data_IF_999043972723
#
_entry.id   IF_999043972723
#
_cell.length_a   1.000
_cell.length_b   1.000
_cell.length_c   1.000
_cell.angle_alpha   90.00
_cell.angle_beta   90.00
_cell.angle_gamma   90.00
#
_symmetry.space_group_name_H-M   'P 1'
#
loop_
_entity.id
_entity.type
_entity.pdbx_description
1 polymer ?
#
# COMPACT_ATOMS: atom_id res chain seq x y z
N UNK A 1 -23.76 -14.66 -3.24
CA UNK A 1 -23.14 -15.22 -4.52
C UNK A 1 -22.46 -14.45 -5.23
N UNK A 2 -21.18 -14.68 -5.52
CA UNK A 2 -20.29 -14.02 -6.80
C UNK A 2 -21.19 -14.31 -7.56
N UNK A 3 -21.06 -13.24 -8.89
CA UNK A 3 -21.65 -13.34 -10.30
C UNK A 3 -20.40 -14.54 -10.88
N UNK A 4 -21.02 -15.99 -11.45
CA UNK A 4 -20.11 -16.66 -11.78
C UNK A 4 -19.52 -16.19 -13.09
N UNK A 5 -18.60 -15.53 -13.45
CA UNK A 5 -17.27 -15.14 -14.72
C UNK A 5 -16.41 -13.97 -14.12
N UNK A 6 -16.12 -13.26 -13.14
CA UNK A 6 -15.14 -12.51 -12.71
C UNK A 6 -13.96 -13.95 -12.84
N UNK A 7 -13.27 -13.24 -13.42
CA UNK A 7 -11.63 -13.82 -13.39
C UNK A 7 -10.94 -13.63 -11.96
N UNK A 8 -10.40 -14.42 -11.50
CA UNK A 8 -9.51 -14.35 -10.10
C UNK A 8 -8.60 -13.24 -10.14
N UNK A 9 -8.69 -12.52 -8.99
CA UNK A 9 -7.37 -11.73 -8.82
C UNK A 9 -6.33 -12.11 -9.46
N UNK A 10 -5.68 -11.40 -10.48
CA UNK A 10 -4.13 -11.97 -10.65
C UNK A 10 -3.32 -11.71 -9.62
N UNK A 11 -2.45 -13.10 -9.23
CA UNK A 11 -2.01 -13.35 -7.97
C UNK A 11 -1.11 -11.98 -7.22
N UNK A 12 -0.76 -11.15 -8.27
CA UNK A 12 0.02 -9.90 -8.33
C UNK A 12 -0.59 -9.13 -7.19
N UNK A 13 -1.62 -9.11 -7.14
CA UNK A 13 -2.81 -8.13 -6.01
C UNK A 13 -2.31 -8.00 -4.67
N UNK A 14 -1.73 -9.61 -4.04
CA UNK A 14 -1.08 -9.83 -2.75
C UNK A 14 0.18 -9.09 -2.44
N UNK A 15 1.12 -8.31 -3.41
CA UNK A 15 1.95 -7.51 -2.70
C UNK A 15 2.07 -6.07 -2.86
N UNK A 16 1.78 -5.73 -1.32
CA UNK A 16 2.18 -4.21 -1.40
C UNK A 16 3.03 -3.53 -2.44
N UNK A 17 2.88 -3.63 -4.00
CA UNK A 17 3.78 -3.27 -4.58
C UNK A 17 3.09 -2.47 -5.91
N UNK A 18 2.95 -1.12 -6.09
CA UNK A 18 2.31 -0.26 -6.98
C UNK A 18 2.12 -1.21 -8.47
N UNK A 19 1.52 -1.98 -9.24
CA UNK A 19 1.74 -2.98 -10.03
C UNK A 19 2.32 -2.13 -11.29
N UNK A 20 3.31 -2.30 -11.65
CA UNK A 20 4.18 -1.71 -13.03
C UNK A 20 3.30 -1.99 -14.11
N UNK A 21 2.55 -0.60 -14.62
CA UNK A 21 1.83 -0.77 -15.50
C UNK A 21 1.94 0.26 -16.25
N UNK A 22 1.53 0.37 -17.86
CA UNK A 22 1.55 1.15 -18.79
C UNK A 22 0.73 2.52 -18.48
N UNK A 23 1.16 3.22 -17.80
CA UNK A 23 0.51 4.81 -17.93
C UNK A 23 -0.05 5.88 -19.09
N UNK A 24 -0.82 6.38 -18.71
CA UNK A 24 -0.79 7.24 -20.16
C UNK A 24 -0.60 8.78 -19.43
N UNK A 25 -0.03 9.17 -20.60
CA UNK A 25 -0.03 10.85 -20.45
C UNK A 25 -1.47 11.36 -20.33
N UNK A 26 -1.44 12.61 -19.85
CA UNK A 26 -2.47 13.04 -20.03
C UNK A 26 -3.35 13.17 -21.20
N UNK A 27 -2.42 13.96 -22.37
CA UNK A 27 -3.36 14.11 -23.51
C UNK A 27 -3.91 12.33 -23.81
N UNK A 28 -3.05 11.59 -23.58
CA UNK A 28 -3.86 10.74 -23.82
C UNK A 28 -4.73 9.87 -23.09
N UNK A 29 -4.99 10.36 -22.02
CA UNK A 29 -5.92 9.99 -20.67
C UNK A 29 -7.28 10.83 -21.06
N UNK A 30 -7.21 12.11 -21.37
CA UNK A 30 -8.28 13.14 -21.82
C UNK A 30 -10.02 11.98 -22.36
N UNK A 31 -9.71 10.96 -23.39
CA UNK A 31 -10.58 10.39 -23.98
C UNK A 31 -11.28 9.36 -23.07
N UNK A 32 -10.63 9.04 -21.88
CA UNK A 32 -11.18 8.10 -21.28
C UNK A 32 -11.77 8.36 -19.72
N UNK A 33 -11.85 10.71 -19.90
CA UNK A 33 -11.94 10.29 -17.83
C UNK A 33 -13.27 9.99 -17.70
N UNK A 34 -14.57 10.19 -19.00
CA UNK A 34 -15.60 9.87 -18.67
C UNK A 34 -16.21 8.65 -18.76
N UNK A 35 -15.30 7.42 -19.18
CA UNK A 35 -15.38 5.86 -18.83
C UNK A 35 -15.28 5.94 -17.38
N UNK A 36 -14.03 6.22 -16.86
CA UNK A 36 -13.09 6.12 -15.91
C UNK A 36 -14.36 6.47 -14.30
N UNK A 37 -14.55 7.57 -14.48
CA UNK A 37 -15.72 8.29 -13.92
C UNK A 37 -17.50 7.63 -13.49
N UNK A 38 -17.48 6.97 -15.02
CA UNK A 38 -18.98 6.15 -14.96
C UNK A 38 -18.77 4.67 -14.62
N UNK A 39 -17.81 4.25 -14.44
CA UNK A 39 -17.22 2.88 -14.46
C UNK A 39 -16.73 3.12 -12.69
N UNK A 40 -16.03 3.82 -12.47
CA UNK A 40 -15.69 3.60 -10.44
C UNK A 40 -17.36 4.37 -10.22
N UNK A 41 -18.24 5.18 -10.42
CA UNK A 41 -19.73 5.37 -9.71
C UNK A 41 -20.27 3.63 -9.79
N UNK A 42 -20.24 2.77 -11.03
CA UNK A 42 -20.60 1.54 -10.81
C UNK A 42 -20.40 0.83 -9.87
N UNK A 43 -18.95 0.77 -9.95
CA UNK A 43 -18.18 -0.30 -8.94
C UNK A 43 -18.49 0.65 -7.35
N UNK A 44 -18.31 1.70 -7.17
CA UNK A 44 -19.22 1.70 -5.54
C UNK A 44 -20.43 1.81 -5.47
N UNK A 45 -21.20 1.83 -6.33
CA UNK A 45 -22.67 1.72 -6.17
C UNK A 45 -22.71 -0.26 -5.74
N UNK A 46 -22.16 -0.67 -6.31
CA UNK A 46 -22.24 -2.43 -6.43
C UNK A 46 -21.13 -2.81 -4.94
N UNK A 47 -20.31 -2.27 -4.82
CA UNK A 47 -19.46 -2.34 -3.52
C UNK A 47 -20.66 -2.33 -2.42
N UNK A 48 -21.30 -1.07 -2.27
CA UNK A 48 -21.91 -0.51 -1.51
C UNK A 48 -22.96 -1.76 -1.32
N UNK A 49 -23.92 -1.82 -2.45
CA UNK A 49 -25.12 -2.57 -2.19
C UNK A 49 -24.56 -4.25 -1.65
N UNK A 50 -23.43 -4.31 -2.18
CA UNK A 50 -22.94 -6.10 -1.52
C UNK A 50 -22.25 -6.14 -0.33
N UNK A 51 -22.29 -4.82 0.85
CA UNK A 51 -21.25 -4.54 1.88
C UNK A 51 -22.13 -3.18 2.93
N UNK A 52 -23.44 -3.03 2.96
CA UNK A 52 -24.32 -2.08 3.21
C UNK A 52 -24.62 -2.47 4.50
N UNK A 53 -24.96 -4.05 4.51
CA UNK A 53 -25.20 -4.76 5.51
C UNK A 53 -24.71 -5.48 6.29
N UNK A 54 -23.66 -5.26 5.92
CA UNK A 54 -22.02 -5.85 6.61
C UNK A 54 -21.90 -5.43 7.94
N UNK A 55 -21.92 -6.10 9.23
CA UNK A 55 -21.65 -5.57 10.38
C UNK A 55 -20.26 -6.08 10.36
N UNK A 56 -19.21 -5.25 11.00
CA UNK A 56 -18.08 -5.78 11.69
C UNK A 56 -18.26 -6.10 13.18
N UNK A 57 -17.79 -7.05 13.70
CA UNK A 57 -17.91 -7.33 15.19
C UNK A 57 -16.73 -6.62 15.83
N UNK A 58 -15.95 -6.12 14.71
CA UNK A 58 -14.34 -6.12 15.74
C UNK A 58 -13.68 -4.47 15.11
N UNK A 59 -13.34 -3.53 15.63
CA UNK A 59 -12.96 -2.37 15.26
C UNK A 59 -11.57 -2.67 15.26
N UNK A 60 -10.64 -2.78 13.81
CA UNK A 60 -9.67 -2.98 13.37
C UNK A 60 -9.41 -1.62 12.94
N UNK A 61 -7.72 -1.15 13.40
CA UNK A 61 -7.18 0.15 12.90
C UNK A 61 -5.64 -0.39 12.67
N UNK A 62 -5.17 1.07 12.11
CA UNK A 62 -3.48 0.90 12.01
C UNK A 62 -3.01 2.25 11.77
N UNK A 63 -1.39 2.81 12.02
CA UNK A 63 -1.04 3.89 11.86
C UNK A 63 -0.49 3.56 10.20
N UNK A 64 -0.32 5.35 9.23
CA UNK A 64 0.27 4.78 8.26
C UNK A 64 1.30 6.56 8.70
N UNK A 65 2.79 5.77 8.44
CA UNK A 65 3.86 6.41 8.73
C UNK A 65 4.81 6.95 7.84
N UNK A 66 5.20 8.29 7.36
CA UNK A 66 6.03 8.92 6.09
C UNK A 66 7.00 9.08 6.96
N UNK A 67 8.31 8.40 5.81
CA UNK A 67 9.65 8.32 6.26
C UNK A 67 10.62 9.09 5.27
N UNK A 68 11.42 10.18 5.77
CA UNK A 68 12.52 11.01 4.85
C UNK A 68 13.41 10.34 4.87
N UNK A 69 14.50 9.60 3.90
CA UNK A 69 15.26 9.11 3.85
C UNK A 69 16.67 10.41 4.15
N UNK A 70 17.34 10.00 4.51
CA UNK A 70 18.84 11.27 4.49
C UNK A 70 20.05 10.64 4.53
N UNK A 71 21.06 11.37 4.52
CA UNK A 71 22.51 10.97 4.46
C UNK A 71 22.88 12.08 5.28
N UNK A 72 23.78 11.39 6.72
CA UNK A 72 24.50 12.86 6.98
C UNK A 72 26.10 12.55 6.44
N UNK A 73 26.63 13.51 6.55
CA UNK A 73 27.99 14.41 5.79
C UNK A 73 28.54 15.16 7.00
N UNK A 74 29.24 13.74 7.64
CA UNK A 74 29.74 14.53 9.68
C UNK A 74 30.80 15.36 8.87
N UNK A 75 31.93 14.98 7.87
CA UNK A 75 33.06 15.94 7.49
C UNK A 75 32.67 17.12 7.16
N UNK A 76 31.57 17.81 6.23
CA UNK A 76 30.72 18.70 6.09
C UNK A 76 30.12 19.20 6.76
N UNK A 77 29.86 18.70 7.96
CA UNK A 77 28.46 19.06 8.86
C UNK A 77 27.47 19.08 8.18
N UNK A 78 27.08 18.70 6.66
CA UNK A 78 25.51 18.47 6.27
C UNK A 78 24.95 17.58 6.58
N UNK A 79 23.41 17.40 5.74
CA UNK A 79 22.71 16.62 5.81
C UNK A 79 21.57 16.43 4.39
N UNK A 80 21.60 15.38 3.69
CA UNK A 80 21.15 15.70 2.73
C UNK A 80 20.29 14.56 2.27
N UNK A 81 19.20 15.05 1.77
CA UNK A 81 18.10 13.62 0.77
C UNK A 81 18.72 12.64 0.12
N UNK A 82 18.55 11.36 0.58
CA UNK A 82 18.82 10.12 -0.08
C UNK A 82 17.48 9.51 -0.69
N UNK A 83 17.78 9.62 -1.96
CA UNK A 83 16.92 9.32 -3.58
C UNK A 83 17.52 7.52 -3.48
N UNK A 84 17.27 6.93 -2.56
CA UNK A 84 17.02 5.36 -2.57
C UNK A 84 15.88 4.55 -2.25
N UNK A 85 15.13 5.31 -2.26
CA UNK A 85 14.16 4.79 -1.73
C UNK A 85 13.71 3.28 -2.16
N UNK A 86 13.60 3.23 -3.92
CA UNK A 86 13.72 1.96 -4.38
C UNK A 86 14.59 1.03 -4.03
N UNK A 87 15.90 1.03 -3.93
CA UNK A 87 16.81 0.19 -3.26
C UNK A 87 16.32 -0.09 -1.54
N UNK A 88 16.25 0.26 -0.82
CA UNK A 88 16.13 0.54 0.52
C UNK A 88 14.58 -0.36 0.41
N UNK A 89 14.07 -0.54 -0.24
CA UNK A 89 12.05 -0.42 0.23
C UNK A 89 12.26 -1.86 -0.35
N UNK A 90 12.94 -2.44 -1.43
CA UNK A 90 13.34 -4.27 -1.94
C UNK A 90 14.28 -4.82 -0.74
N UNK A 91 15.21 -4.27 -0.15
CA UNK A 91 15.62 -4.41 0.79
C UNK A 91 14.70 -4.83 2.61
N UNK A 92 14.19 -4.08 2.72
CA UNK A 92 13.00 -3.51 3.68
C UNK A 92 11.55 -4.80 3.52
N UNK A 93 11.51 -4.74 2.37
CA UNK A 93 10.47 -5.91 2.32
C UNK A 93 10.89 -7.34 2.13
N UNK A 94 12.36 -7.82 1.82
CA UNK A 94 12.71 -8.92 1.75
C UNK A 94 13.30 -9.08 3.46
N UNK A 95 13.92 -8.58 4.01
CA UNK A 95 13.98 -8.47 5.36
C UNK A 95 12.71 -9.01 6.50
N UNK A 96 11.64 -8.26 5.75
CA UNK A 96 10.41 -8.61 6.62
C UNK A 96 9.91 -9.99 6.16
N UNK A 97 10.48 -10.14 5.11
CA UNK A 97 9.65 -11.47 4.51
C UNK A 97 11.02 -12.99 5.20
N UNK A 98 12.11 -12.23 5.07
CA UNK A 98 13.15 -13.53 5.76
C UNK A 98 13.27 -13.73 7.28
N UNK A 99 12.93 -12.53 8.31
CA UNK A 99 13.08 -12.23 9.42
C UNK A 99 11.88 -11.86 10.25
N UNK A 100 10.68 -11.72 9.79
CA UNK A 100 9.27 -11.62 10.08
C UNK A 100 8.80 -12.61 11.25
N UNK A 101 8.15 -12.74 12.04
CA UNK A 101 7.73 -13.79 13.15
C UNK A 101 6.68 -14.39 12.25
N UNK A 102 7.01 -15.62 12.01
CA UNK A 102 6.19 -16.32 11.20
C UNK A 102 4.85 -17.27 12.20
N UNK A 103 4.81 -16.71 13.40
CA UNK A 103 4.37 -17.74 14.83
C UNK A 103 2.93 -17.21 14.40
N UNK A 104 2.07 -16.16 13.13
CA UNK A 104 1.33 -15.93 13.28
C UNK A 104 0.66 -14.14 14.61
N UNK A 105 1.25 -14.57 15.04
CA UNK A 105 1.16 -13.29 16.09
C UNK A 105 1.29 -11.86 15.11
N UNK A 106 1.63 -11.90 14.01
CA UNK A 106 1.29 -9.95 13.15
C UNK A 106 2.10 -9.06 13.63
N UNK A 107 3.23 -9.34 13.88
CA UNK A 107 4.37 -7.98 14.62
C UNK A 107 4.96 -8.22 13.25
N UNK A 108 4.90 -7.11 12.71
CA UNK A 108 5.56 -6.96 11.45
C UNK A 108 5.18 -5.48 10.84
N UNK A 109 5.99 -4.99 9.94
CA UNK A 109 5.78 -3.79 9.11
C UNK A 109 5.50 -4.07 7.56
N UNK A 110 4.86 -3.77 7.19
CA UNK A 110 4.16 -3.24 5.30
C UNK A 110 4.76 -2.02 5.13
N UNK A 111 6.10 -2.48 4.05
CA UNK A 111 6.57 -1.25 3.59
C UNK A 111 6.13 -0.68 2.31
N UNK A 112 5.91 0.72 1.91
CA UNK A 112 5.12 0.99 0.45
C UNK A 112 6.12 2.27 0.44
N UNK A 113 6.12 2.09 -1.66
CA UNK A 113 7.07 3.41 -1.92
C UNK A 113 5.89 4.44 -1.80
N UNK A 114 6.52 5.77 -2.17
CA UNK A 114 6.00 6.82 -1.89
C UNK A 114 6.52 8.09 -2.53
N UNK A 115 5.77 9.23 -2.83
CA UNK A 115 5.95 9.61 -4.26
C UNK A 115 7.46 10.62 -4.22
N UNK A 116 8.05 10.83 -3.22
CA UNK A 116 9.65 11.12 -3.27
C UNK A 116 10.45 9.70 -3.49
N UNK A 117 11.87 9.99 -4.21
CA UNK A 117 12.62 8.74 -4.30
C UNK A 117 13.08 9.14 -3.23
N UNK A 118 13.41 10.08 -1.68
CA UNK A 118 13.84 9.52 -0.75
C UNK A 118 12.18 9.24 0.24
N UNK A 119 11.33 8.86 0.07
CA UNK A 119 10.38 8.62 1.20
C UNK A 119 10.04 7.18 0.93
N UNK A 120 10.01 6.47 2.21
CA UNK A 120 9.38 5.24 2.35
C UNK A 120 7.86 5.12 3.55
N UNK A 121 6.82 4.78 3.45
CA UNK A 121 6.22 4.60 4.13
C UNK A 121 5.64 3.25 5.20
N UNK A 122 5.99 3.24 6.23
CA UNK A 122 5.20 2.21 6.68
C UNK A 122 3.80 1.75 7.43
N UNK A 123 3.35 0.61 7.28
CA UNK A 123 2.57 0.72 7.85
C UNK A 123 2.48 -0.97 8.92
N UNK A 124 1.38 -1.44 10.07
CA UNK A 124 1.26 -2.60 10.37
C UNK A 124 1.22 -3.37 9.32
N UNK A 125 1.76 -4.87 9.13
CA UNK A 125 1.39 -6.04 8.83
C UNK A 125 -0.15 -6.29 8.64
N UNK A 126 -0.24 -6.43 9.47
CA UNK A 126 -1.77 -6.72 9.76
C UNK A 126 -2.72 -5.30 10.61
N UNK A 127 -3.68 -5.11 10.77
CA UNK A 127 -4.48 -3.95 11.32
C UNK A 127 -4.23 -4.77 12.61
N UNK A 128 -4.31 -3.52 13.93
CA UNK A 128 -4.47 -3.30 15.34
C UNK A 128 -5.95 -4.17 15.39
N UNK A 129 -5.76 -4.46 16.76
CA UNK A 129 -7.65 -4.88 17.22
C UNK A 129 -8.06 -4.64 18.69
N UNK A 130 -9.06 -4.51 19.19
CA UNK A 130 -9.15 -3.72 20.37
C UNK A 130 -8.50 -3.13 21.02
N UNK A 131 -7.92 -2.68 22.39
CA UNK A 131 -6.86 -1.96 22.56
C UNK A 131 -5.74 -3.01 22.65
N UNK A 132 -4.82 -1.65 22.15
CA UNK A 132 -3.32 -2.26 22.34
C UNK A 132 -2.62 -1.83 23.36
N UNK A 133 -1.91 -2.43 23.93
CA UNK A 133 -1.43 -2.03 25.43
C UNK A 133 -0.15 -2.51 24.97
N UNK A 134 0.95 -1.41 25.56
CA UNK A 134 2.10 -0.86 25.21
C UNK A 134 2.56 -2.30 26.05
#
# INVERSE_FOLDING_TARGET
AAPAGAPAPPPEWAEGKLAQRATLSLRESLPWLHRARMTGVRQFIATYRALSDAQADELFWGDEIEYALVKFDTERKAVRISLRADELLSQLVEKESNYGRRDGYGEGAAWHPEYGAWMIEGTPRLPYGGFTAD
#
